data_IF_146950319344
#
_entry.id   IF_146950319344
#
_cell.length_a   1.000
_cell.length_b   1.000
_cell.length_c   1.000
_cell.angle_alpha   90.00
_cell.angle_beta   90.00
_cell.angle_gamma   90.00
#
_symmetry.space_group_name_H-M   'P 1'
#
loop_
_entity.id
_entity.type
_entity.pdbx_description
1 polymer ?
#
# COMPACT_ATOMS: atom_id res chain seq x y z
N UNK A 1 3.72 8.49 14.93
CA UNK A 1 1.85 9.15 15.11
C UNK A 1 2.09 8.73 13.72
N UNK A 2 0.47 8.08 13.70
CA UNK A 2 0.07 8.23 12.05
C UNK A 2 -0.55 9.21 11.38
N UNK A 3 -1.03 9.63 10.66
CA UNK A 3 -2.06 10.24 10.01
C UNK A 3 -2.96 9.80 8.68
N UNK A 4 -4.50 9.83 9.01
CA UNK A 4 -5.36 9.50 8.30
C UNK A 4 -4.81 10.21 6.63
N UNK A 5 -5.11 9.74 5.87
CA UNK A 5 -5.10 10.06 4.45
C UNK A 5 -6.28 9.48 3.27
N UNK A 6 -7.24 9.73 3.11
CA UNK A 6 -8.23 9.85 2.08
C UNK A 6 -7.47 9.96 0.40
N UNK A 7 -7.92 8.83 -0.27
CA UNK A 7 -8.29 8.64 -1.40
C UNK A 7 -8.66 7.60 -1.91
N UNK A 8 -8.66 7.65 -3.78
CA UNK A 8 -9.62 6.71 -4.18
C UNK A 8 -8.56 5.40 -4.72
N UNK A 9 -8.97 4.41 -4.53
CA UNK A 9 -8.18 3.14 -5.52
C UNK A 9 -9.36 2.17 -6.43
N UNK A 10 -8.46 1.91 -7.40
CA UNK A 10 -9.11 0.86 -8.66
C UNK A 10 -10.23 0.13 -7.46
N UNK A 11 -11.26 -0.28 -7.97
CA UNK A 11 -12.21 -1.23 -7.26
C UNK A 11 -11.19 -2.84 -6.88
N UNK A 12 -10.74 -3.05 -8.47
CA UNK A 12 -10.16 -4.44 -8.19
C UNK A 12 -8.77 -4.46 -7.30
N UNK A 13 -8.11 -3.21 -7.52
CA UNK A 13 -7.05 -3.43 -6.40
C UNK A 13 -7.47 -3.36 -5.17
N UNK A 14 -8.87 -3.30 -4.76
CA UNK A 14 -9.21 -3.18 -3.18
C UNK A 14 -9.41 -4.44 -3.19
N UNK A 15 -10.04 -4.87 -4.44
CA UNK A 15 -10.51 -6.69 -3.66
C UNK A 15 -9.36 -7.49 -3.37
N UNK A 16 -7.95 -7.23 -4.50
CA UNK A 16 -6.94 -7.83 -4.33
C UNK A 16 -6.55 -7.24 -2.89
N UNK A 17 -6.55 -6.24 -2.31
CA UNK A 17 -6.01 -6.51 -1.05
C UNK A 17 -6.52 -6.85 -0.28
N UNK A 18 -7.56 -6.67 -0.16
CA UNK A 18 -8.88 -7.57 0.74
C UNK A 18 -8.54 -8.97 1.16
N UNK A 19 -7.95 -9.61 -0.01
CA UNK A 19 -7.64 -11.10 -0.69
C UNK A 19 -6.76 -11.80 0.33
N UNK A 20 -5.64 -10.53 -0.22
CA UNK A 20 -4.40 -10.46 0.60
C UNK A 20 -3.98 -10.28 2.13
N UNK A 21 -4.84 -9.42 2.21
CA UNK A 21 -4.89 -8.86 3.94
C UNK A 21 -5.63 -10.15 4.70
N UNK A 22 -6.22 -11.06 4.00
CA UNK A 22 -7.35 -12.13 4.41
C UNK A 22 -6.49 -13.59 4.82
N UNK A 23 -5.34 -13.43 3.95
CA UNK A 23 -4.52 -14.62 3.23
C UNK A 23 -3.54 -14.61 4.06
N UNK A 24 -2.82 -13.18 4.75
CA UNK A 24 -1.66 -13.23 4.82
C UNK A 24 -1.89 -12.83 6.53
N UNK A 25 -3.22 -12.61 7.25
CA UNK A 25 -3.27 -11.99 7.91
C UNK A 25 -3.17 -10.51 8.50
N UNK A 26 -2.17 -9.95 7.45
CA UNK A 26 -1.48 -8.55 7.77
C UNK A 26 -2.82 -7.55 7.22
N UNK A 27 -2.93 -6.44 8.05
CA UNK A 27 -3.70 -5.59 7.83
C UNK A 27 -3.11 -4.38 6.59
N UNK A 28 -4.58 -4.22 5.94
CA UNK A 28 -4.40 -3.68 4.73
C UNK A 28 -3.59 -2.13 4.80
N UNK A 29 -3.41 -1.50 5.73
CA UNK A 29 -2.84 -0.23 5.89
C UNK A 29 -1.64 -0.77 6.09
N UNK A 30 -0.88 -1.28 6.42
CA UNK A 30 0.36 -2.18 6.61
C UNK A 30 0.63 -2.51 5.80
N UNK A 31 0.00 -3.07 4.46
CA UNK A 31 0.52 -3.40 3.09
C UNK A 31 0.93 -2.15 2.35
N UNK A 32 -0.62 -1.16 2.61
CA UNK A 32 -0.55 -0.02 1.42
C UNK A 32 0.57 0.86 1.97
N UNK A 33 0.85 0.61 3.66
CA UNK A 33 2.00 1.61 3.82
C UNK A 33 3.54 1.29 3.32
N UNK A 34 3.48 -0.15 3.15
CA UNK A 34 5.03 -0.62 2.40
C UNK A 34 5.01 -0.64 0.90
N UNK A 35 3.48 -0.75 0.16
CA UNK A 35 3.91 -0.35 -0.97
C UNK A 35 4.27 0.80 -1.26
N UNK A 36 3.87 2.01 -0.64
CA UNK A 36 4.14 3.60 -0.87
C UNK A 36 5.42 3.50 -0.26
N UNK A 37 5.97 3.30 0.44
CA UNK A 37 7.82 3.64 1.06
C UNK A 37 8.71 2.70 -0.31
N UNK A 38 8.28 1.49 -0.67
CA UNK A 38 8.78 0.88 -1.43
C UNK A 38 8.91 1.66 -2.93
N UNK A 39 7.78 2.15 -3.47
CA UNK A 39 7.74 2.67 -4.77
C UNK A 39 8.12 4.26 -4.43
N UNK A 40 8.13 4.88 -3.43
CA UNK A 40 9.09 6.00 -2.88
C UNK A 40 10.54 6.09 -3.36
N UNK A 41 10.82 4.87 -2.58
CA UNK A 41 12.20 4.00 -2.92
C UNK A 41 12.94 4.01 -4.17
N UNK A 42 12.37 3.62 -4.69
CA UNK A 42 12.32 3.36 -6.27
C UNK A 42 12.79 4.67 -6.96
N UNK A 43 11.84 5.76 -6.55
CA UNK A 43 11.38 6.62 -7.65
C UNK A 43 12.70 7.74 -6.89
N UNK A 44 13.33 7.64 -5.70
CA UNK A 44 14.68 8.13 -5.39
C UNK A 44 15.84 7.65 -5.89
N UNK A 45 15.42 6.02 -5.80
CA UNK A 45 17.07 5.60 -6.02
C UNK A 45 16.78 6.04 -7.98
N UNK A 46 15.98 6.01 -9.00
CA UNK A 46 15.98 6.47 -10.67
C UNK A 46 16.69 7.48 -10.49
N UNK A 47 16.67 8.45 -9.47
CA UNK A 47 17.09 9.89 -9.45
C UNK A 47 18.71 10.23 -9.54
N UNK A 48 19.17 9.11 -9.22
CA UNK A 48 20.69 9.14 -9.00
C UNK A 48 21.74 8.41 -9.97
#
# INVERSE_FOLDING_TARGET
MKIKVTYSLDEKLIEKLKEVSEKTMIPQSRIVEAAIKEKLEEMESTKK
#
